data_IF_155063904906
#
_entry.id   IF_155063904906
#
_cell.length_a   1.000
_cell.length_b   1.000
_cell.length_c   1.000
_cell.angle_alpha   90.00
_cell.angle_beta   90.00
_cell.angle_gamma   90.00
#
_symmetry.space_group_name_H-M   'P 1'
#
loop_
_entity.id
_entity.type
_entity.pdbx_description
1 polymer ?
#
# COMPACT_ATOMS: atom_id res chain seq x y z
N UNK A 1 37.21 2.40 -21.74
CA UNK A 1 37.55 3.26 -23.16
C UNK A 1 35.52 3.22 -23.00
N UNK A 2 35.27 4.34 -22.50
CA UNK A 2 34.10 4.59 -23.06
C UNK A 2 33.53 4.23 -24.93
N UNK A 3 32.20 3.40 -24.88
CA UNK A 3 32.00 2.78 -26.21
C UNK A 3 32.04 4.25 -27.38
N UNK A 4 33.05 3.97 -28.27
CA UNK A 4 32.28 5.61 -29.09
C UNK A 4 30.97 6.09 -29.85
N UNK A 5 30.49 6.83 -29.74
CA UNK A 5 29.08 7.04 -30.02
C UNK A 5 29.17 6.71 -32.02
N UNK A 6 28.63 6.43 -32.56
CA UNK A 6 28.41 6.46 -33.92
C UNK A 6 27.78 7.69 -34.56
N UNK A 7 28.69 8.82 -35.43
CA UNK A 7 28.49 10.01 -35.68
C UNK A 7 27.08 9.71 -36.88
N UNK A 8 26.19 10.39 -36.33
CA UNK A 8 24.83 10.50 -37.40
C UNK A 8 25.36 10.68 -39.33
N UNK A 9 24.47 9.61 -39.40
CA UNK A 9 24.86 9.53 -40.97
C UNK A 9 25.98 8.82 -41.41
N UNK A 10 26.37 7.83 -40.31
CA UNK A 10 27.14 6.92 -40.34
C UNK A 10 26.39 5.19 -40.84
N UNK A 11 27.36 4.64 -41.83
CA UNK A 11 26.79 3.47 -42.18
C UNK A 11 27.27 3.18 -41.22
N UNK A 12 25.56 1.82 -40.56
CA UNK A 12 26.09 0.82 -39.58
C UNK A 12 25.07 0.00 -39.93
N UNK A 13 25.54 -1.98 -40.00
CA UNK A 13 24.89 -3.18 -40.02
C UNK A 13 24.51 -3.67 -38.67
N UNK A 14 23.38 -3.60 -38.91
CA UNK A 14 22.64 -4.42 -37.37
C UNK A 14 21.97 -5.72 -37.96
N UNK A 15 21.71 -6.49 -36.74
CA UNK A 15 20.78 -7.82 -37.28
C UNK A 15 19.75 -7.41 -38.37
N UNK A 16 19.02 -6.60 -38.32
CA UNK A 16 18.11 -5.82 -39.19
C UNK A 16 18.70 -5.45 -40.45
N UNK A 17 19.66 -5.82 -41.04
CA UNK A 17 20.32 -5.26 -42.20
C UNK A 17 21.22 -3.85 -42.26
N UNK A 18 21.46 -3.03 -43.14
CA UNK A 18 22.47 -2.28 -43.35
C UNK A 18 21.27 -1.15 -43.27
N UNK A 19 21.71 0.10 -42.60
CA UNK A 19 21.43 1.43 -42.60
C UNK A 19 21.97 2.58 -41.99
N UNK A 20 21.82 3.72 -42.60
CA UNK A 20 21.96 5.31 -41.78
C UNK A 20 21.76 5.65 -40.09
N UNK A 21 22.68 5.65 -39.64
CA UNK A 21 22.28 6.45 -38.18
C UNK A 21 21.59 7.61 -38.27
N UNK A 22 20.13 7.72 -38.35
CA UNK A 22 19.52 8.88 -37.94
C UNK A 22 19.30 9.63 -36.70
N UNK A 23 19.11 9.14 -35.37
CA UNK A 23 19.22 9.28 -34.42
C UNK A 23 20.11 9.21 -32.99
N UNK A 24 20.45 9.60 -32.45
CA UNK A 24 21.03 9.64 -31.32
C UNK A 24 20.91 9.79 -30.13
N UNK A 25 20.25 9.80 -29.44
CA UNK A 25 19.57 10.48 -27.71
C UNK A 25 18.75 9.86 -26.89
N UNK A 26 18.30 10.18 -25.83
CA UNK A 26 17.44 9.51 -25.07
C UNK A 26 16.25 9.61 -25.84
N UNK A 27 14.80 8.79 -25.43
CA UNK A 27 13.90 8.81 -25.76
C UNK A 27 12.55 8.63 -24.80
N UNK A 28 11.54 9.17 -25.24
CA UNK A 28 10.28 9.71 -24.11
C UNK A 28 9.46 7.73 -23.67
N UNK A 29 9.89 6.89 -25.02
CA UNK A 29 9.28 5.33 -24.01
C UNK A 29 10.14 4.47 -23.53
N UNK A 30 11.84 5.15 -23.29
CA UNK A 30 12.37 3.79 -22.40
C UNK A 30 13.45 5.15 -22.04
N UNK A 31 13.50 4.60 -20.91
CA UNK A 31 15.01 5.31 -19.86
C UNK A 31 16.12 4.81 -20.66
N UNK A 32 17.28 5.71 -21.32
CA UNK A 32 18.69 5.06 -21.64
C UNK A 32 18.96 5.66 -23.16
N UNK A 33 20.18 6.02 -23.78
CA UNK A 33 20.23 6.35 -24.60
C UNK A 33 19.83 5.53 -25.87
N UNK A 34 19.23 5.25 -27.17
CA UNK A 34 19.41 4.88 -28.21
C UNK A 34 19.79 5.43 -29.02
N UNK A 35 19.86 4.44 -30.43
CA UNK A 35 20.19 4.51 -31.63
C UNK A 35 19.14 4.27 -32.74
N UNK A 36 18.36 5.54 -33.16
CA UNK A 36 17.61 5.10 -34.69
C UNK A 36 18.41 4.76 -35.88
N UNK A 37 18.30 3.95 -36.50
CA UNK A 37 18.89 3.61 -38.05
C UNK A 37 18.04 3.32 -38.81
N UNK A 38 17.97 4.07 -40.01
CA UNK A 38 17.28 3.93 -41.21
C UNK A 38 17.76 2.90 -42.17
N UNK A 39 16.82 1.77 -42.30
CA UNK A 39 17.57 0.61 -42.75
C UNK A 39 17.36 1.04 -44.24
N UNK A 40 18.46 0.51 -45.11
CA UNK A 40 17.94 0.31 -46.47
C UNK A 40 17.11 -0.41 -47.18
N UNK A 41 16.44 -1.69 -46.54
CA UNK A 41 15.63 -2.11 -47.30
C UNK A 41 13.87 -2.17 -46.01
N UNK A 42 12.95 -2.85 -46.09
CA UNK A 42 11.87 -2.61 -45.69
C UNK A 42 11.86 -3.84 -44.14
N UNK A 43 13.04 -3.88 -43.43
CA UNK A 43 12.96 -4.91 -42.40
C UNK A 43 13.34 -4.35 -40.98
N UNK A 44 12.55 -2.81 -41.30
CA UNK A 44 12.27 -2.02 -39.91
C UNK A 44 10.51 -2.15 -38.96
N UNK A 45 10.93 -1.99 -37.53
CA UNK A 45 9.59 -1.58 -37.10
C UNK A 45 8.87 -0.60 -37.11
N UNK A 46 9.19 0.60 -37.81
CA UNK A 46 8.23 1.83 -37.99
C UNK A 46 9.09 3.08 -38.55
N UNK A 47 8.73 3.70 -38.95
CA UNK A 47 9.16 5.14 -40.31
C UNK A 47 9.97 6.01 -39.18
N UNK A 48 10.67 5.70 -38.63
CA UNK A 48 11.25 6.93 -37.16
C UNK A 48 10.02 7.55 -36.44
N UNK A 49 9.27 7.33 -36.12
CA UNK A 49 7.55 7.53 -35.37
C UNK A 49 7.19 6.37 -34.42
N UNK A 50 7.84 7.05 -32.66
CA UNK A 50 7.59 5.67 -31.82
C UNK A 50 6.19 6.37 -30.90
N UNK A 51 5.08 5.79 -30.50
CA UNK A 51 4.20 6.33 -30.01
C UNK A 51 3.65 7.67 -29.73
N UNK A 52 3.59 7.84 -31.48
CA UNK A 52 2.99 8.99 -32.09
C UNK A 52 4.32 10.27 -31.75
N UNK A 53 5.68 9.95 -31.26
CA UNK A 53 6.57 10.92 -31.22
C UNK A 53 7.89 10.37 -32.58
N UNK A 54 8.11 11.68 -32.95
CA UNK A 54 8.83 11.59 -34.42
C UNK A 54 10.11 11.54 -33.89
N UNK A 55 11.45 10.58 -34.28
CA UNK A 55 12.65 11.33 -33.86
C UNK A 55 13.32 11.02 -35.48
N UNK A 56 13.08 10.56 -36.21
CA UNK A 56 13.61 11.02 -37.47
C UNK A 56 12.52 10.44 -38.63
N UNK A 57 12.61 10.79 -40.14
CA UNK A 57 11.81 10.46 -41.43
C UNK A 57 12.37 9.32 -42.02
N UNK A 58 12.00 8.53 -41.71
CA UNK A 58 12.52 7.69 -43.03
C UNK A 58 11.27 6.99 -43.80
N UNK A 59 10.66 5.95 -44.37
CA UNK A 59 10.29 5.01 -45.01
C UNK A 59 9.16 4.07 -44.05
N UNK A 60 8.68 3.60 -44.04
CA UNK A 60 7.27 2.44 -43.37
C UNK A 60 8.28 1.75 -43.77
N UNK A 61 8.36 0.77 -42.52
CA UNK A 61 9.18 -0.31 -41.76
C UNK A 61 10.58 -0.33 -42.08
N UNK A 62 11.35 0.59 -42.32
CA UNK A 62 12.69 0.78 -42.61
C UNK A 62 13.56 1.04 -41.16
N UNK A 63 12.89 1.58 -40.28
CA UNK A 63 13.11 2.49 -38.75
C UNK A 63 13.63 1.20 -38.08
N UNK A 64 14.69 1.35 -37.41
CA UNK A 64 15.10 0.32 -36.41
C UNK A 64 15.52 0.77 -35.04
N UNK A 65 15.64 0.17 -33.86
CA UNK A 65 16.42 0.87 -32.66
C UNK A 65 16.52 0.10 -31.95
N UNK A 66 17.94 0.32 -31.63
CA UNK A 66 18.85 -0.31 -30.69
C UNK A 66 19.54 0.35 -29.41
N UNK A 67 19.76 -0.22 -27.73
CA UNK A 67 19.94 0.21 -27.06
C UNK A 67 21.93 0.13 -26.99
N UNK A 68 22.23 -1.06 -28.07
CA UNK A 68 23.39 -1.64 -27.66
C UNK A 68 24.20 -1.32 -28.65
N UNK A 69 25.24 -0.35 -28.59
CA UNK A 69 26.28 -0.20 -29.44
C UNK A 69 26.89 -0.78 -29.69
N UNK A 70 26.98 -2.34 -29.29
CA UNK A 70 27.65 -3.46 -30.11
C UNK A 70 27.22 -4.58 -31.22
N UNK A 71 25.60 -3.77 -31.06
CA UNK A 71 24.97 -4.06 -32.52
C UNK A 71 25.56 -3.82 -33.69
N UNK A 72 26.14 -2.54 -33.32
CA UNK A 72 26.21 -1.45 -34.62
C UNK A 72 27.78 -1.98 -35.28
N UNK A 73 27.93 -2.62 -36.45
CA UNK A 73 29.22 -2.44 -37.05
C UNK A 73 29.26 -1.06 -37.85
N UNK A 74 30.37 -0.40 -37.58
CA UNK A 74 30.73 0.42 -38.93
C UNK A 74 31.04 0.05 -40.13
N UNK A 75 30.08 0.13 -41.12
CA UNK A 75 30.75 -0.22 -42.57
C UNK A 75 31.64 0.72 -43.09
N UNK A 76 32.68 1.03 -43.26
CA UNK A 76 33.61 1.80 -43.54
C UNK A 76 33.70 1.43 -45.31
N UNK A 77 32.42 1.75 -46.17
CA UNK A 77 32.95 1.73 -47.55
C UNK A 77 32.22 2.80 -48.32
N UNK A 78 32.60 3.35 -49.58
CA UNK A 78 31.97 4.36 -50.20
C UNK A 78 30.87 3.79 -51.28
N UNK A 79 29.48 3.91 -51.15
CA UNK A 79 28.62 3.87 -51.80
C UNK A 79 28.72 4.16 -52.92
N UNK A 80 28.42 3.01 -54.24
CA UNK A 80 28.30 3.39 -55.10
C UNK A 80 26.81 3.54 -55.74
N UNK A 81 26.09 4.34 -56.31
CA UNK A 81 24.88 4.68 -56.55
C UNK A 81 24.28 3.37 -57.73
N UNK A 82 23.59 2.61 -57.41
CA UNK A 82 22.73 2.15 -58.18
C UNK A 82 21.99 2.86 -59.57
N UNK A 83 22.94 2.59 -61.02
CA UNK A 83 22.06 2.88 -61.97
C UNK A 83 21.08 2.55 -62.50
N UNK A 84 19.90 3.19 -62.95
CA UNK A 84 18.74 2.65 -63.63
C UNK A 84 18.69 1.75 -64.70
N UNK A 85 18.38 0.89 -64.50
CA UNK A 85 18.54 -0.16 -65.85
C UNK A 85 17.06 -0.17 -67.13
N UNK A 86 17.72 -0.24 -68.40
CA UNK A 86 16.77 0.53 -69.03
C UNK A 86 15.47 -0.99 -69.76
N UNK A 87 14.16 -0.23 -69.79
CA UNK A 87 12.96 -0.71 -70.23
C UNK A 87 13.57 -0.82 -71.44
N UNK A 88 13.17 -2.43 -72.56
CA UNK A 88 13.33 -2.34 -73.64
C UNK A 88 11.81 -1.88 -74.79
N UNK A 89 12.25 -1.37 -75.55
CA UNK A 89 11.48 -0.51 -76.91
C UNK A 89 11.75 -1.90 -77.75
N UNK A 90 10.51 -2.51 -78.67
CA UNK A 90 11.07 -2.33 -80.07
C UNK A 90 10.54 -1.28 -81.06
N UNK A 91 10.83 -1.10 -81.77
CA UNK A 91 10.70 -0.01 -83.39
C UNK A 91 9.85 -0.56 -83.80
N UNK A 92 9.07 0.34 -84.55
CA UNK A 92 8.15 0.64 -86.05
C UNK A 92 9.11 1.23 -86.87
N UNK A 93 8.77 1.00 -88.54
CA UNK A 93 7.74 0.57 -89.34
C UNK A 93 8.37 0.03 -90.43
N UNK A 94 8.24 -0.78 -91.03
CA UNK A 94 8.47 -1.02 -92.82
C UNK A 94 6.98 -1.56 -93.37
N UNK A 95 6.40 -0.74 -94.46
CA UNK A 95 5.40 -1.14 -95.38
C UNK A 95 5.44 -1.08 -96.95
N UNK A 96 4.64 -1.31 -97.97
CA UNK A 96 4.20 -2.52 -97.85
C UNK A 96 4.38 -3.34 -99.03
N UNK A 97 4.30 -4.94 -99.17
CA UNK A 97 3.81 -5.38 -100.63
C UNK A 97 3.10 -6.62 -100.44
N UNK A 98 2.47 -6.60 -101.52
CA UNK A 98 0.95 -8.00 -101.88
C UNK A 98 2.18 -8.24 -103.04
N UNK A 99 1.92 -9.79 -102.96
CA UNK A 99 0.51 -10.58 -103.71
C UNK A 99 0.38 -11.94 -103.08
N UNK A 100 -1.00 -12.07 -103.57
CA UNK A 100 -1.30 -13.22 -104.20
C UNK A 100 -1.22 -14.58 -103.43
N UNK A 101 -2.95 -14.81 -102.96
CA UNK A 101 -3.43 -16.21 -102.59
C UNK A 101 -2.84 -17.58 -103.82
N UNK A 102 -2.38 -18.34 -103.50
CA UNK A 102 -3.61 -19.26 -103.60
C UNK A 102 -3.58 -20.34 -101.83
N UNK A 103 -4.94 -20.63 -101.58
CA UNK A 103 -5.76 -21.59 -100.88
C UNK A 103 -4.79 -22.95 -100.01
N UNK A 104 -5.10 -22.71 -98.65
CA UNK A 104 -5.01 -23.85 -97.74
C UNK A 104 -3.76 -24.39 -97.13
N UNK A 105 -3.19 -24.21 -95.74
CA UNK A 105 -4.33 -24.56 -94.87
C UNK A 105 -3.80 -23.69 -93.40
N UNK A 106 -5.02 -22.45 -93.63
CA UNK A 106 -4.93 -21.59 -92.78
C UNK A 106 -5.94 -21.65 -91.50
N UNK A 107 -6.66 -22.66 -91.76
CA UNK A 107 -8.06 -22.70 -90.78
C UNK A 107 -7.74 -23.48 -89.62
N UNK A 108 -6.56 -24.57 -89.77
CA UNK A 108 -6.16 -25.14 -88.54
C UNK A 108 -5.47 -23.77 -87.61
N UNK A 109 -4.33 -23.35 -88.14
CA UNK A 109 -3.96 -22.30 -87.01
C UNK A 109 -4.77 -21.45 -86.02
N UNK A 110 -5.87 -20.97 -87.34
CA UNK A 110 -6.73 -20.07 -86.54
C UNK A 110 -7.41 -20.60 -85.44
N UNK A 111 -7.96 -21.80 -86.02
CA UNK A 111 -8.59 -22.34 -84.88
C UNK A 111 -7.97 -23.35 -84.00
N UNK A 112 -6.41 -23.15 -83.82
CA UNK A 112 -5.99 -23.34 -82.81
C UNK A 112 -5.35 -22.28 -81.56
N UNK A 113 -5.32 -21.06 -82.39
CA UNK A 113 -5.18 -19.74 -81.67
C UNK A 113 -6.77 -19.35 -80.68
N UNK A 114 -7.31 -19.53 -81.37
CA UNK A 114 -8.57 -19.46 -80.75
C UNK A 114 -9.18 -20.24 -79.63
N UNK A 115 -8.56 -21.55 -79.58
CA UNK A 115 -8.55 -22.75 -78.74
C UNK A 115 -7.67 -21.77 -77.90
N UNK A 116 -6.17 -21.23 -78.02
CA UNK A 116 -5.38 -20.93 -76.79
C UNK A 116 -5.95 -19.94 -75.89
N UNK A 117 -6.58 -19.15 -76.91
CA UNK A 117 -7.13 -17.38 -76.55
C UNK A 117 -8.40 -18.04 -75.53
N UNK A 118 -8.95 -18.86 -75.82
CA UNK A 118 -10.85 -18.99 -75.20
C UNK A 118 -10.10 -19.63 -73.70
N UNK A 119 -8.83 -20.36 -73.59
CA UNK A 119 -8.01 -21.18 -72.76
C UNK A 119 -7.50 -19.83 -71.91
N UNK A 120 -7.00 -19.18 -72.71
CA UNK A 120 -6.39 -17.70 -71.64
C UNK A 120 -7.64 -16.88 -70.87
N UNK A 121 -8.67 -16.90 -71.69
CA UNK A 121 -9.69 -16.59 -70.85
C UNK A 121 -10.40 -16.75 -69.79
N UNK A 122 -10.60 -18.31 -70.06
CA UNK A 122 -10.72 -18.72 -68.85
C UNK A 122 -9.84 -18.94 -67.58
N UNK A 123 -8.66 -19.27 -67.83
CA UNK A 123 -7.43 -18.67 -66.83
C UNK A 123 -7.35 -17.31 -65.99
N UNK A 124 -7.75 -16.91 -67.08
CA UNK A 124 -8.44 -15.21 -66.61
C UNK A 124 -9.46 -14.76 -65.52
N UNK A 125 -10.46 -15.66 -66.04
CA UNK A 125 -11.53 -15.51 -65.34
C UNK A 125 -11.53 -15.93 -64.27
N UNK A 126 -10.66 -17.34 -63.96
CA UNK A 126 -10.35 -18.38 -62.89
C UNK A 126 -9.38 -17.46 -61.93
N UNK A 127 -8.84 -16.51 -62.35
CA UNK A 127 -7.89 -15.62 -61.53
C UNK A 127 -8.73 -14.62 -60.87
N UNK A 128 -9.42 -14.01 -61.90
CA UNK A 128 -10.73 -12.46 -61.13
C UNK A 128 -11.04 -13.12 -60.44
N UNK A 129 -11.77 -14.69 -59.87
CA UNK A 129 -12.54 -15.16 -59.33
C UNK A 129 -11.92 -15.14 -57.70
N UNK A 130 -10.49 -15.79 -58.36
CA UNK A 130 -10.24 -15.54 -56.45
C UNK A 130 -9.67 -14.71 -56.52
N UNK A 131 -9.42 -13.61 -57.09
CA UNK A 131 -8.58 -12.41 -56.68
C UNK A 131 -10.16 -11.80 -55.61
N UNK A 132 -11.00 -11.91 -56.37
CA UNK A 132 -12.65 -11.73 -55.81
C UNK A 132 -12.75 -12.43 -54.64
N UNK A 133 -12.19 -13.42 -54.07
CA UNK A 133 -12.71 -14.38 -53.36
C UNK A 133 -11.29 -13.55 -52.30
N UNK A 134 -10.53 -13.53 -52.66
CA UNK A 134 -9.17 -12.94 -51.69
C UNK A 134 -9.39 -11.43 -51.44
N UNK A 135 -10.29 -10.67 -52.18
CA UNK A 135 -10.66 -9.28 -51.89
C UNK A 135 -11.68 -9.42 -50.83
N UNK A 136 -12.66 -10.47 -50.35
CA UNK A 136 -13.75 -10.74 -49.70
C UNK A 136 -13.31 -10.74 -48.58
N UNK A 137 -12.07 -11.49 -48.24
CA UNK A 137 -11.75 -11.97 -47.13
C UNK A 137 -10.50 -10.84 -46.31
N UNK A 138 -10.18 -9.89 -47.22
CA UNK A 138 -9.39 -8.79 -46.66
C UNK A 138 -10.60 -7.77 -46.22
N UNK A 139 -11.43 -7.48 -46.63
CA UNK A 139 -12.58 -7.18 -46.39
C UNK A 139 -13.34 -7.56 -45.24
N UNK A 140 -13.55 -8.75 -45.01
CA UNK A 140 -13.93 -8.66 -43.67
C UNK A 140 -13.01 -9.16 -42.38
N UNK A 141 -11.52 -9.23 -42.37
CA UNK A 141 -10.77 -9.09 -41.73
C UNK A 141 -10.33 -7.49 -41.34
N UNK A 142 -10.51 -6.56 -42.20
CA UNK A 142 -10.42 -5.34 -41.98
C UNK A 142 -11.88 -4.82 -41.45
N UNK A 143 -12.55 -5.69 -41.35
CA UNK A 143 -14.19 -4.69 -40.67
C UNK A 143 -13.93 -5.76 -39.15
N UNK A 144 -13.31 -7.05 -39.23
CA UNK A 144 -13.07 -6.83 -37.60
C UNK A 144 -12.11 -6.48 -37.23
N UNK A 145 -10.59 -6.06 -37.44
CA UNK A 145 -9.61 -5.21 -37.43
C UNK A 145 -10.27 -3.86 -36.76
N UNK A 146 -11.05 -2.86 -37.94
CA UNK A 146 -11.87 -2.01 -37.67
C UNK A 146 -13.41 -2.03 -36.19
N UNK A 147 -13.51 -3.32 -35.76
CA UNK A 147 -14.62 -3.69 -34.71
C UNK A 147 -13.44 -3.61 -33.29
N UNK A 148 -12.19 -4.26 -33.14
CA UNK A 148 -10.92 -4.15 -32.62
C UNK A 148 -10.74 -2.32 -32.20
N UNK A 149 -10.38 -1.44 -33.09
CA UNK A 149 -10.27 -0.37 -33.08
C UNK A 149 -11.10 0.81 -32.62
N UNK A 150 -12.32 0.13 -32.73
CA UNK A 150 -13.85 1.00 -32.03
C UNK A 150 -13.57 0.41 -30.70
N UNK A 151 -13.02 -0.58 -30.24
CA UNK A 151 -13.21 -1.46 -28.99
C UNK A 151 -12.04 -0.34 -27.90
N UNK A 152 -11.24 -0.40 -28.56
CA UNK A 152 -10.00 0.51 -27.54
C UNK A 152 -9.98 1.57 -27.26
N UNK A 153 -10.81 2.66 -27.41
CA UNK A 153 -11.42 3.72 -27.13
C UNK A 153 -12.01 3.88 -25.41
N UNK A 154 -12.93 2.41 -25.73
CA UNK A 154 -14.16 2.25 -24.69
C UNK A 154 -13.46 1.34 -24.00
N UNK A 155 -12.13 0.79 -24.11
CA UNK A 155 -11.44 0.18 -22.71
C UNK A 155 -10.67 1.06 -22.38
N UNK A 156 -10.28 1.64 -22.93
CA UNK A 156 -9.56 3.06 -22.65
C UNK A 156 -9.70 3.94 -21.86
N UNK A 157 -11.58 4.37 -21.78
CA UNK A 157 -12.27 5.30 -20.94
C UNK A 157 -12.39 4.47 -19.98
N UNK A 158 -13.07 3.11 -19.85
CA UNK A 158 -12.94 2.34 -18.96
C UNK A 158 -11.93 2.11 -17.90
N UNK A 159 -11.03 2.19 -18.34
CA UNK A 159 -9.36 2.07 -17.68
C UNK A 159 -9.11 3.50 -16.89
N UNK A 160 -9.34 4.58 -17.21
CA UNK A 160 -9.38 6.21 -17.25
C UNK A 160 -10.84 6.27 -16.25
N UNK A 161 -11.51 5.71 -15.86
CA UNK A 161 -12.97 5.79 -15.49
C UNK A 161 -12.48 4.92 -14.04
N UNK A 162 -12.01 3.41 -14.23
CA UNK A 162 -11.60 2.93 -13.15
C UNK A 162 -10.30 3.88 -11.91
N UNK A 163 -9.75 4.19 -13.03
CA UNK A 163 -8.55 5.01 -12.20
C UNK A 163 -8.95 6.09 -11.41
N UNK A 164 -10.14 6.95 -11.97
CA UNK A 164 -10.85 7.99 -11.52
C UNK A 164 -11.25 7.65 -10.41
N UNK A 165 -12.11 6.37 -10.33
CA UNK A 165 -12.89 5.94 -9.29
C UNK A 165 -12.22 5.73 -8.18
N UNK A 166 -10.69 4.81 -8.21
CA UNK A 166 -9.43 4.42 -7.69
C UNK A 166 -8.92 5.87 -7.21
N UNK A 167 -8.61 7.03 -7.11
CA UNK A 167 -7.95 7.67 -6.42
C UNK A 167 -9.30 9.06 -5.91
N UNK A 168 -10.23 8.61 -6.39
CA UNK A 168 -11.56 9.32 -5.64
C UNK A 168 -11.44 8.24 -4.02
N UNK A 169 -12.09 7.47 -4.22
CA UNK A 169 -12.12 6.01 -3.03
C UNK A 169 -10.69 5.80 -1.91
N UNK A 170 -9.75 6.10 -2.66
CA UNK A 170 -8.30 6.62 -1.99
C UNK A 170 -8.55 7.90 -1.14
N UNK A 171 -8.88 9.15 -1.80
CA UNK A 171 -8.89 10.10 -0.92
C UNK A 171 -10.10 9.92 -0.05
N UNK A 172 -11.38 9.33 -0.11
CA UNK A 172 -12.71 9.29 0.89
C UNK A 172 -12.11 8.85 2.11
N UNK A 173 -11.16 7.20 1.69
CA UNK A 173 -10.57 6.78 2.76
C UNK A 173 -9.29 7.44 3.54
N UNK A 174 -8.83 7.78 3.20
CA UNK A 174 -7.71 9.06 3.18
C UNK A 174 -8.53 10.15 4.31
N UNK A 175 -9.87 10.44 4.09
CA UNK A 175 -10.91 11.26 4.70
C UNK A 175 -11.07 10.82 5.85
N UNK A 176 -11.96 9.74 6.18
CA UNK A 176 -12.35 8.96 6.73
C UNK A 176 -11.59 8.22 7.51
N UNK A 177 -10.37 8.03 7.09
CA UNK A 177 -9.03 7.86 8.42
C UNK A 177 -8.75 9.29 9.28
N UNK A 178 -9.01 9.98 8.75
CA UNK A 178 -8.25 11.24 9.34
C UNK A 178 -9.58 11.65 10.91
N UNK A 179 -10.72 11.56 10.07
CA UNK A 179 -11.73 11.64 11.03
C UNK A 179 -12.06 10.56 11.92
N UNK A 180 -11.28 9.48 11.79
CA UNK A 180 -11.38 8.28 12.58
C UNK A 180 -10.26 8.57 14.13
N UNK A 181 -9.10 8.77 13.51
CA UNK A 181 -7.96 9.15 14.07
C UNK A 181 -8.24 10.52 14.99
N UNK A 182 -8.88 11.98 14.61
CA UNK A 182 -9.27 12.43 15.35
C UNK A 182 -10.33 12.26 16.85
N UNK A 183 -11.64 11.00 16.17
CA UNK A 183 -12.64 10.57 17.45
C UNK A 183 -11.63 9.81 17.88
N UNK A 184 -10.64 9.14 17.71
CA UNK A 184 -9.72 8.08 18.48
C UNK A 184 -9.32 9.39 19.76
N UNK A 185 -8.77 10.60 19.29
CA UNK A 185 -7.66 11.69 20.44
C UNK A 185 -8.99 11.98 21.40
N UNK A 186 -10.06 12.49 20.53
CA UNK A 186 -11.36 12.66 21.51
C UNK A 186 -11.50 11.89 22.61
N UNK A 187 -11.66 10.63 21.86
CA UNK A 187 -11.99 9.50 22.98
C UNK A 187 -10.91 9.85 24.02
N UNK A 188 -10.15 9.61 24.25
CA UNK A 188 -8.80 9.17 24.78
C UNK A 188 -8.88 10.71 25.62
N UNK A 189 -9.07 11.98 25.42
CA UNK A 189 -9.00 12.90 25.94
C UNK A 189 -10.36 13.36 27.12
N UNK A 190 -11.38 12.01 26.80
CA UNK A 190 -12.63 11.89 27.25
C UNK A 190 -12.39 11.25 28.52
N UNK A 191 -11.48 10.14 28.05
CA UNK A 191 -11.04 9.05 29.17
C UNK A 191 -10.09 9.80 30.30
N UNK A 192 -9.06 10.49 29.80
CA UNK A 192 -8.47 10.94 30.59
C UNK A 192 -9.34 12.36 31.80
N UNK A 193 -9.98 12.87 30.86
CA UNK A 193 -10.95 13.51 32.01
C UNK A 193 -11.97 13.24 32.79
N UNK A 194 -12.46 11.78 32.63
CA UNK A 194 -13.22 10.65 33.21
C UNK A 194 -12.24 10.63 34.57
N UNK A 195 -10.96 9.54 34.03
CA UNK A 195 -9.99 9.29 35.06
C UNK A 195 -9.86 10.12 36.46
N UNK A 196 -9.36 11.88 35.69
CA UNK A 196 -9.11 12.58 36.72
C UNK A 196 -10.40 12.68 37.36
N UNK A 197 -11.71 13.57 37.02
CA UNK A 197 -13.05 13.05 37.65
C UNK A 197 -13.08 11.90 38.91
N UNK A 198 -12.81 11.06 38.52
CA UNK A 198 -13.07 9.91 39.11
C UNK A 198 -11.94 9.72 40.42
N UNK A 199 -10.62 10.12 40.23
CA UNK A 199 -9.93 10.53 41.44
C UNK A 199 -9.80 11.69 42.25
N UNK A 200 -10.62 13.02 42.07
CA UNK A 200 -11.36 13.81 42.21
C UNK A 200 -12.79 13.25 43.54
N UNK A 201 -13.29 12.32 42.84
CA UNK A 201 -14.36 11.74 43.58
C UNK A 201 -13.63 11.16 44.59
N UNK A 202 -12.92 9.95 44.33
CA UNK A 202 -12.05 9.39 45.61
C UNK A 202 -11.70 9.93 46.50
N UNK A 203 -10.54 11.38 46.10
CA UNK A 203 -10.55 12.33 46.95
C UNK A 203 -11.04 12.82 47.95
N UNK A 204 -12.45 13.31 46.97
CA UNK A 204 -13.53 13.96 47.91
C UNK A 204 -14.29 13.02 48.72
N UNK A 205 -14.68 11.35 48.68
CA UNK A 205 -14.87 10.09 49.30
C UNK A 205 -14.25 10.00 50.70
N UNK A 206 -12.89 10.01 50.40
CA UNK A 206 -11.85 9.98 51.75
C UNK A 206 -12.03 10.92 52.75
N UNK A 207 -11.94 12.37 52.15
CA UNK A 207 -11.81 13.72 53.20
C UNK A 207 -13.21 13.44 53.66
N UNK A 208 -14.74 12.84 52.99
CA UNK A 208 -15.76 12.72 53.86
C UNK A 208 -15.93 11.75 54.76
N UNK A 209 -15.42 10.64 54.35
CA UNK A 209 -15.32 9.69 55.29
C UNK A 209 -13.99 10.45 56.78
N UNK A 210 -13.10 10.75 56.28
CA UNK A 210 -12.25 11.25 57.55
C UNK A 210 -13.25 11.94 58.87
N UNK A 211 -13.69 13.10 57.79
CA UNK A 211 -14.54 14.11 58.58
C UNK A 211 -15.89 13.54 59.40
N UNK A 212 -16.69 12.52 59.16
CA UNK A 212 -17.35 11.41 59.29
C UNK A 212 -16.73 10.67 60.80
N UNK A 213 -15.84 10.52 60.95
CA UNK A 213 -14.96 9.72 61.81
C UNK A 213 -14.71 10.31 62.93
N UNK A 214 -13.67 11.95 62.66
CA UNK A 214 -13.74 12.76 63.15
C UNK A 214 -15.25 13.18 63.81
N UNK A 215 -16.47 13.26 63.32
CA UNK A 215 -17.28 13.82 64.17
C UNK A 215 -18.01 12.42 65.21
N UNK A 216 -18.08 11.51 64.54
CA UNK A 216 -18.01 10.41 65.22
C UNK A 216 -16.96 10.64 66.84
N UNK A 217 -16.24 10.70 66.85
CA UNK A 217 -14.97 10.69 67.35
C UNK A 217 -15.42 11.55 68.54
N UNK A 218 -15.92 12.41 68.22
CA UNK A 218 -15.89 13.74 69.19
C UNK A 218 -17.40 13.52 69.84
N UNK A 219 -18.37 12.84 68.94
CA UNK A 219 -19.79 12.69 69.61
C UNK A 219 -19.46 11.76 70.65
N UNK A 220 -18.55 10.44 70.58
CA UNK A 220 -18.11 9.73 71.26
C UNK A 220 -17.49 10.05 72.32
N UNK A 221 -16.75 11.47 72.30
CA UNK A 221 -16.17 12.10 73.66
C UNK A 221 -17.14 12.74 74.26
N UNK A 222 -17.88 13.85 73.62
CA UNK A 222 -18.98 14.19 74.18
C UNK A 222 -19.88 13.53 74.82
N UNK A 223 -20.36 12.60 74.80
CA UNK A 223 -21.10 11.12 75.30
C UNK A 223 -20.39 10.62 76.71
N UNK A 224 -18.97 10.57 76.55
CA UNK A 224 -18.06 10.01 77.76
C UNK A 224 -18.04 11.25 78.83
N UNK A 225 -18.15 12.74 78.35
CA UNK A 225 -18.14 13.98 79.15
C UNK A 225 -19.54 14.24 79.69
N UNK A 226 -20.54 14.15 79.30
CA UNK A 226 -22.05 14.20 79.53
C UNK A 226 -22.26 12.89 80.68
N UNK A 227 -21.86 11.70 80.40
CA UNK A 227 -21.93 10.86 81.79
C UNK A 227 -21.18 11.06 82.96
N UNK A 228 -20.15 11.71 82.61
CA UNK A 228 -19.37 12.42 83.48
C UNK A 228 -20.22 13.53 84.58
N UNK A 229 -20.69 14.17 83.53
CA UNK A 229 -21.27 15.35 84.24
C UNK A 229 -22.41 14.96 84.74
N UNK A 230 -23.16 13.88 84.14
CA UNK A 230 -24.33 12.88 84.98
C UNK A 230 -23.65 12.62 86.37
N UNK A 231 -22.93 11.78 86.44
CA UNK A 231 -22.50 11.27 87.71
C UNK A 231 -22.05 12.58 88.73
N UNK A 232 -21.09 13.24 88.02
CA UNK A 232 -20.45 14.22 89.03
C UNK A 232 -22.15 15.47 89.69
N UNK A 233 -23.20 16.07 88.80
CA UNK A 233 -24.77 16.12 89.40
C UNK A 233 -25.13 15.07 90.08
N UNK A 234 -25.13 13.89 90.01
CA UNK A 234 -26.31 12.99 90.86
C UNK A 234 -25.05 13.15 92.44
N UNK A 235 -24.05 12.41 91.94
CA UNK A 235 -22.29 12.46 93.30
C UNK A 235 -23.09 13.74 94.23
N UNK A 236 -23.16 15.27 93.50
CA UNK A 236 -23.09 16.27 94.23
C UNK A 236 -24.70 16.64 94.98
N UNK A 237 -25.93 15.69 94.23
CA UNK A 237 -27.10 16.50 94.69
C UNK A 237 -27.62 14.70 95.76
N UNK A 238 -26.25 13.48 96.00
CA UNK A 238 -26.42 12.35 96.75
C UNK A 238 -25.37 12.76 97.80
N UNK A 239 -24.80 13.89 97.83
CA UNK A 239 -23.67 14.17 99.05
C UNK A 239 -24.23 15.12 100.28
N UNK A 240 -25.43 15.05 100.38
CA UNK A 240 -26.19 15.53 101.48
C UNK A 240 -26.37 14.58 102.21
N UNK A 241 -26.36 13.20 101.69
CA UNK A 241 -26.79 11.96 102.46
C UNK A 241 -26.00 11.00 102.63
N UNK A 242 -24.45 10.90 103.26
CA UNK A 242 -23.86 9.89 103.60
C UNK A 242 -24.34 8.47 103.46
N UNK A 243 -22.70 7.82 102.83
CA UNK A 243 -22.47 6.20 103.14
C UNK A 243 -21.71 6.05 101.35
N UNK A 244 -20.44 6.50 101.65
CA UNK A 244 -19.16 5.91 100.54
C UNK A 244 -18.79 4.63 99.75
N UNK A 245 -19.21 3.61 100.41
CA UNK A 245 -18.53 2.47 100.27
C UNK A 245 -19.49 1.64 99.05
N UNK A 246 -20.68 1.57 99.42
CA UNK A 246 -20.98 0.31 98.18
C UNK A 246 -21.35 0.95 96.90
N UNK A 247 -21.73 2.62 96.46
CA UNK A 247 -21.58 3.25 95.34
C UNK A 247 -20.41 3.25 94.64
N UNK A 248 -18.83 3.36 95.35
CA UNK A 248 -17.45 3.14 94.30
C UNK A 248 -17.59 1.25 93.64
N UNK A 249 -17.92 0.67 94.59
CA UNK A 249 -17.65 -0.60 93.73
C UNK A 249 -19.13 -0.51 92.24
N UNK A 250 -20.21 -0.53 93.01
CA UNK A 250 -21.05 -0.06 91.47
C UNK A 250 -21.05 0.50 90.47
N UNK A 251 -20.38 1.85 90.74
CA UNK A 251 -19.08 2.62 89.47
C UNK A 251 -18.66 1.63 89.18
N UNK A 252 -17.44 1.29 89.43
CA UNK A 252 -16.50 0.59 88.99
C UNK A 252 -16.98 -0.27 88.24
N UNK A 253 -17.47 -1.04 88.64
CA UNK A 253 -18.36 -2.33 87.75
C UNK A 253 -19.01 -2.00 86.71
N UNK A 254 -19.35 -0.48 86.46
CA UNK A 254 -20.73 0.16 85.39
C UNK A 254 -19.27 0.48 84.34
N UNK A 255 -18.28 1.73 84.77
CA UNK A 255 -17.10 1.81 84.22
C UNK A 255 -16.68 0.41 83.21
N UNK A 256 -16.40 -0.79 84.48
CA UNK A 256 -15.81 -1.69 83.16
C UNK A 256 -16.14 -2.64 82.68
N UNK A 257 -17.89 -2.15 82.65
CA UNK A 257 -18.50 -2.85 81.63
C UNK A 257 -18.81 -2.16 80.55
N UNK A 258 -19.34 -0.85 80.38
CA UNK A 258 -18.78 0.36 79.10
C UNK A 258 -17.36 0.06 78.71
N UNK A 259 -16.30 -0.37 79.20
CA UNK A 259 -14.89 -0.35 78.53
C UNK A 259 -14.84 -1.35 77.87
N UNK A 260 -15.64 -2.39 78.12
CA UNK A 260 -15.92 -3.98 77.84
C UNK A 260 -16.86 -3.63 76.36
N UNK A 261 -17.51 -3.30 76.61
CA UNK A 261 -18.68 -2.73 75.38
C UNK A 261 -17.88 -1.85 74.18
N UNK A 262 -16.81 -0.78 74.65
CA UNK A 262 -15.70 -0.48 73.70
C UNK A 262 -14.76 -1.03 73.12
N UNK A 263 -14.22 -1.78 73.57
CA UNK A 263 -13.16 -2.85 73.19
C UNK A 263 -14.25 -3.62 72.31
N UNK A 264 -15.30 -4.26 72.82
CA UNK A 264 -16.15 -5.66 71.65
C UNK A 264 -16.85 -4.41 70.40
N UNK A 265 -16.89 -3.28 70.45
CA UNK A 265 -17.37 -2.59 69.77
C UNK A 265 -16.33 -2.35 68.48
N UNK A 266 -15.03 -1.81 68.84
CA UNK A 266 -13.85 -1.31 68.43
C UNK A 266 -13.51 -2.75 67.91
N UNK A 267 -13.35 -3.90 67.97
CA UNK A 267 -13.03 -5.40 67.82
C UNK A 267 -13.45 -5.97 66.42
N UNK A 268 -15.18 -5.15 66.49
CA UNK A 268 -16.30 -5.55 65.40
C UNK A 268 -15.79 -4.59 64.70
N UNK A 269 -16.06 -3.57 64.77
CA UNK A 269 -15.07 -2.90 63.65
C UNK A 269 -14.34 -2.58 62.86
N UNK A 270 -13.33 -3.31 63.25
CA UNK A 270 -11.99 -3.66 62.83
C UNK A 270 -11.76 -4.95 62.55
N UNK A 271 -13.01 -5.76 62.88
CA UNK A 271 -12.97 -7.12 61.90
C UNK A 271 -13.65 -6.59 60.45
N UNK A 272 -14.86 -5.90 60.74
CA UNK A 272 -15.69 -5.77 59.46
C UNK A 272 -14.49 -4.74 58.36
N UNK A 273 -13.47 -3.97 58.76
CA UNK A 273 -12.39 -3.28 57.90
C UNK A 273 -12.00 -4.04 57.54
N UNK A 274 -11.19 -5.39 57.92
CA UNK A 274 -10.48 -5.99 57.53
C UNK A 274 -11.11 -7.23 56.50
N UNK A 275 -12.63 -7.62 57.22
CA UNK A 275 -13.29 -8.36 56.11
C UNK A 275 -13.65 -7.74 54.48
N UNK A 276 -13.81 -6.36 54.98
CA UNK A 276 -13.96 -5.69 53.41
C UNK A 276 -12.66 -5.44 52.84
N UNK A 277 -11.75 -5.22 53.31
CA UNK A 277 -10.50 -4.98 52.49
C UNK A 277 -10.32 -6.53 51.69
N UNK A 278 -9.98 -7.58 52.73
CA UNK A 278 -9.67 -8.90 52.25
C UNK A 278 -10.85 -9.01 50.74
N UNK A 279 -12.10 -8.80 50.91
CA UNK A 279 -12.84 -8.79 49.49
C UNK A 279 -12.83 -8.20 48.78
N UNK A 280 -12.57 -6.55 48.93
CA UNK A 280 -12.15 -5.78 48.12
C UNK A 280 -10.59 -6.40 47.22
N UNK A 281 -9.32 -6.87 48.14
CA UNK A 281 -8.49 -7.61 46.74
C UNK A 281 -8.79 -8.78 46.54
N UNK A 282 -9.72 -9.85 46.75
CA UNK A 282 -10.07 -10.93 46.47
C UNK A 282 -10.87 -9.89 44.81
N UNK A 283 -11.83 -9.30 44.96
CA UNK A 283 -11.77 -8.97 43.61
C UNK A 283 -11.04 -8.22 42.85
N UNK A 284 -10.33 -7.74 43.20
CA UNK A 284 -8.96 -6.77 42.34
C UNK A 284 -8.25 -8.08 41.61
N UNK A 285 -7.89 -9.19 42.41
CA UNK A 285 -7.30 -10.23 42.01
C UNK A 285 -8.03 -11.52 41.27
N UNK A 286 -8.83 -11.20 41.68
CA UNK A 286 -10.19 -12.44 40.52
C UNK A 286 -10.29 -11.32 39.40
N UNK A 287 -10.51 -10.27 39.29
CA UNK A 287 -10.63 -9.31 37.99
C UNK A 287 -9.63 -9.06 37.30
N UNK A 288 -8.24 -9.12 37.68
CA UNK A 288 -6.78 -9.35 37.42
C UNK A 288 -6.80 -10.36 36.49
N UNK A 289 -7.33 -11.58 37.16
CA UNK A 289 -7.07 -12.86 36.66
C UNK A 289 -7.79 -13.01 35.01
N UNK A 290 -9.03 -12.40 35.64
CA UNK A 290 -10.04 -12.64 34.14
C UNK A 290 -9.41 -11.77 32.96
N UNK A 291 -8.92 -10.35 33.30
CA UNK A 291 -8.53 -9.43 32.20
C UNK A 291 -6.91 -10.15 32.07
N UNK A 292 -5.96 -10.98 32.55
CA UNK A 292 -5.08 -11.56 32.35
C UNK A 292 -5.83 -12.79 31.14
N UNK A 293 -6.27 -13.81 31.81
CA UNK A 293 -6.80 -14.57 30.82
C UNK A 293 -7.74 -14.35 29.69
N UNK A 294 -8.45 -12.97 29.50
CA UNK A 294 -8.94 -12.04 28.02
C UNK A 294 -7.52 -11.69 27.17
N UNK A 295 -6.78 -11.45 28.06
CA UNK A 295 -5.52 -11.10 27.36
C UNK A 295 -4.71 -12.39 26.45
N UNK A 296 -4.48 -12.83 27.16
CA UNK A 296 -4.07 -14.53 26.86
C UNK A 296 -5.05 -14.97 25.68
N UNK A 297 -6.44 -14.89 25.75
CA UNK A 297 -7.62 -15.48 24.72
C UNK A 297 -6.96 -14.54 23.38
N UNK A 298 -6.55 -13.56 23.75
CA UNK A 298 -6.78 -12.50 22.73
C UNK A 298 -5.35 -12.22 22.06
N UNK A 299 -4.77 -12.72 22.62
CA UNK A 299 -3.29 -12.56 22.06
C UNK A 299 -2.62 -10.62 22.40
N UNK A 300 -3.17 -10.32 23.04
CA UNK A 300 -2.17 -8.96 23.27
C UNK A 300 -0.71 -9.30 23.78
N UNK A 301 0.36 -8.62 23.27
CA UNK A 301 1.54 -9.05 23.95
C UNK A 301 1.16 -7.37 24.77
N UNK A 302 2.26 -7.76 26.14
CA UNK A 302 2.43 -6.87 26.81
C UNK A 302 3.35 -5.90 26.23
N UNK A 303 3.00 -4.45 26.42
CA UNK A 303 3.74 -3.29 26.00
C UNK A 303 4.50 -2.68 26.97
N UNK A 304 6.01 -3.43 26.38
CA UNK A 304 7.59 -2.80 27.30
C UNK A 304 7.81 -1.28 26.95
N UNK A 305 7.11 -0.57 27.94
CA UNK A 305 7.08 0.74 27.56
C UNK A 305 9.21 1.18 28.08
N UNK A 306 9.90 1.93 27.79
CA UNK A 306 11.27 1.92 27.07
C UNK A 306 11.82 2.40 28.78
N UNK A 307 12.56 1.37 28.84
CA UNK A 307 13.54 1.53 30.09
C UNK A 307 14.54 2.17 29.94
N UNK A 308 14.49 3.37 31.04
CA UNK A 308 15.41 4.74 30.64
C UNK A 308 16.76 3.92 31.49
N UNK A 309 17.82 4.45 30.65
CA UNK A 309 19.19 3.61 30.75
C UNK A 309 19.65 5.05 31.34
N UNK A 310 19.73 4.73 32.78
CA UNK A 310 20.63 5.18 33.68
C UNK A 310 21.88 5.10 34.04
N UNK A 311 23.00 5.81 33.58
CA UNK A 311 24.36 6.27 32.76
C UNK A 311 25.45 5.25 33.98
N UNK A 312 26.44 5.19 33.96
CA UNK A 312 27.42 4.08 34.60
C UNK A 312 28.12 4.27 35.80
N UNK A 313 27.94 3.81 36.74
CA UNK A 313 28.38 3.05 37.60
C UNK A 313 29.98 2.43 37.72
N UNK A 314 31.05 3.62 37.86
CA UNK A 314 32.28 2.96 37.69
C UNK A 314 32.73 1.74 38.52
N UNK A 315 32.83 0.79 38.29
CA UNK A 315 33.30 -0.68 38.80
C UNK A 315 35.05 -0.85 38.43
N UNK A 316 35.63 -0.65 39.37
CA UNK A 316 37.68 -0.62 39.59
C UNK A 316 37.41 -1.84 39.98
N UNK A 317 38.21 -2.77 39.04
CA UNK A 317 39.20 -4.06 39.14
C UNK A 317 38.53 -5.29 39.01
N UNK A 318 38.98 -5.98 37.58
CA UNK A 318 40.46 -6.86 38.31
C UNK A 318 40.68 -7.37 36.71
N UNK A 319 42.30 -6.81 36.44
CA UNK A 319 42.54 -7.67 35.27
C UNK A 319 42.76 -8.99 35.47
N UNK A 320 42.47 -9.66 34.73
CA UNK A 320 42.55 -11.12 34.49
C UNK A 320 43.51 -11.25 32.85
N UNK A 321 44.54 -11.27 32.77
CA UNK A 321 45.63 -11.27 31.42
C UNK A 321 45.25 -13.09 31.39
N UNK A 322 44.69 -13.25 29.98
CA UNK A 322 45.32 -14.13 28.47
C UNK A 322 46.06 -13.53 27.61
N UNK A 323 46.99 -14.11 27.76
CA UNK A 323 47.61 -14.23 26.58
C UNK A 323 47.88 -15.62 26.13
N UNK A 324 47.20 -15.85 24.99
CA UNK A 324 47.65 -16.93 24.00
C UNK A 324 47.11 -16.75 22.82
N UNK A 325 47.79 -16.14 21.78
CA UNK A 325 48.66 -17.47 21.05
C UNK A 325 48.70 -18.36 20.12
N UNK A 326 48.18 -18.36 19.09
CA UNK A 326 48.63 -19.22 18.08
C UNK A 326 47.60 -20.32 17.56
N UNK A 327 47.70 -20.04 16.43
CA UNK A 327 46.66 -20.74 14.85
C UNK A 327 46.71 -20.17 13.66
#
# INVERSE_FOLDING_TARGET
>A
MAPAEPPLGALVEVPAGRGLVRFCGGTSFSAGRWVGIELSEANGKNDGTVQGIKYFTGKPNHAHQTTQPSTLRRVSEPLRDPEPEPEPEPSSPIAPQEPSRPSTPVRAQDDQEVQELRAKIRVLEAKRADDARHVRELETRLSEAESFVALRPKLQAKLSSQQTELITTRRELADAQQLAQMAESRIVDMQEQLEMATLDKEMAEERAEMAEAELEEVKENLAIVEVELQVLKEGGERAEEVTETPVKQSLAYIQLEKQNERLKEALIRRSKSMRYRCQRDLGRSSGAAREEQYREENGVAPDVGPKSIGGPATGRLNEVRWSAALG
#
